data_IF_890522822772
#
_entry.id   IF_890522822772
#
_cell.length_a   1.000
_cell.length_b   1.000
_cell.length_c   1.000
_cell.angle_alpha   90.00
_cell.angle_beta   90.00
_cell.angle_gamma   90.00
#
_symmetry.space_group_name_H-M   'P 1'
#
loop_
_entity.id
_entity.type
_entity.pdbx_description
1 polymer ?
#
# COMPACT_ATOMS: atom_id res chain seq x y z
N UNK A 1 -1.01 -5.94 5.09
CA UNK A 1 0.82 -5.09 5.01
C UNK A 1 0.43 -4.21 4.36
N UNK A 2 0.40 -2.87 4.88
CA UNK A 2 0.36 -1.89 4.11
C UNK A 2 1.74 -2.57 3.10
N UNK A 3 1.10 -1.81 1.59
CA UNK A 3 2.19 -1.98 0.65
C UNK A 3 2.74 -0.86 -0.53
N UNK A 4 1.80 0.04 -0.06
CA UNK A 4 1.87 1.82 -0.96
C UNK A 4 1.02 2.94 -0.28
N UNK A 5 1.51 4.11 -0.55
CA UNK A 5 0.69 5.03 0.07
C UNK A 5 0.45 5.77 -1.49
N UNK A 6 -0.64 6.56 -1.87
CA UNK A 6 -1.18 7.30 -3.03
C UNK A 6 -1.73 8.61 -1.96
N UNK A 7 -0.95 9.70 -2.63
CA UNK A 7 -1.60 11.11 -2.44
C UNK A 7 -2.08 12.04 -3.38
N UNK A 8 -3.20 12.24 -4.21
CA UNK A 8 -3.07 13.21 -5.37
C UNK A 8 -1.97 11.93 -6.79
N UNK A 9 -1.05 13.00 -7.44
CA UNK A 9 -0.50 12.04 -8.30
C UNK A 9 0.86 11.21 -7.65
N UNK A 10 1.07 11.34 -6.92
CA UNK A 10 1.96 10.33 -6.11
C UNK A 10 1.61 9.15 -5.42
N UNK A 11 2.21 8.52 -6.17
CA UNK A 11 2.29 6.86 -5.17
C UNK A 11 3.74 6.47 -4.80
N UNK A 12 3.60 5.86 -3.34
CA UNK A 12 4.57 5.37 -2.83
C UNK A 12 4.79 4.12 -2.53
N UNK A 13 5.42 3.07 -3.13
CA UNK A 13 5.61 1.67 -2.76
C UNK A 13 6.69 1.79 -1.54
N UNK A 14 6.09 1.23 -0.51
CA UNK A 14 6.86 0.71 0.92
C UNK A 14 7.31 -0.60 1.20
N UNK A 15 6.65 -1.39 -0.41
CA UNK A 15 7.30 -2.82 0.06
C UNK A 15 7.58 -3.33 -1.81
N UNK A 16 7.97 -4.45 -1.93
CA UNK A 16 7.93 -5.67 -3.60
C UNK A 16 6.25 -5.73 -3.77
N UNK A 17 5.61 -4.99 -5.00
CA UNK A 17 5.09 -5.33 -5.21
C UNK A 17 4.93 -6.44 -6.80
N UNK A 18 3.68 -6.64 -6.39
CA UNK A 18 3.08 -8.17 -7.85
C UNK A 18 2.13 -7.38 -8.46
N UNK A 19 3.54 -7.80 -10.12
CA UNK A 19 2.44 -7.69 -11.46
C UNK A 19 1.19 -8.83 -11.89
N UNK A 20 1.33 -9.67 -10.77
CA UNK A 20 0.48 -10.94 -11.38
C UNK A 20 1.08 -11.86 -12.46
N UNK A 21 0.18 -13.30 -12.79
CA UNK A 21 0.70 -13.92 -13.40
C UNK A 21 2.57 -14.63 -13.88
N UNK A 22 2.67 -14.89 -12.40
CA UNK A 22 3.95 -15.56 -11.99
C UNK A 22 5.38 -14.38 -12.26
N UNK A 23 5.14 -13.38 -12.77
CA UNK A 23 6.06 -12.54 -12.33
C UNK A 23 7.03 -12.06 -11.35
N UNK A 24 8.26 -11.54 -11.25
CA UNK A 24 8.54 -11.75 -10.09
C UNK A 24 8.40 -10.70 -9.88
N UNK A 25 8.57 -9.83 -8.15
CA UNK A 25 8.41 -8.52 -7.46
C UNK A 25 9.05 -7.40 -8.02
N UNK A 26 8.41 -6.76 -8.03
CA UNK A 26 9.42 -5.27 -8.93
C UNK A 26 9.77 -4.57 -7.29
N UNK A 27 10.85 -4.40 -7.52
CA UNK A 27 11.48 -3.61 -6.16
C UNK A 27 12.01 -4.78 -5.31
N UNK A 28 12.12 -6.06 -5.46
CA UNK A 28 12.55 -7.27 -4.77
C UNK A 28 14.26 -6.65 -4.15
N UNK A 29 14.75 -6.60 -2.88
CA UNK A 29 15.90 -6.17 -2.68
C UNK A 29 16.87 -7.34 -2.99
N UNK A 30 18.19 -6.85 -3.34
CA UNK A 30 19.33 -8.20 -3.54
C UNK A 30 19.32 -9.02 -2.13
N UNK A 31 19.72 -9.86 -1.77
CA UNK A 31 19.80 -10.56 -0.32
C UNK A 31 20.86 -9.56 0.21
N UNK A 32 20.25 -9.17 1.78
CA UNK A 32 21.12 -8.59 2.51
C UNK A 32 21.02 -6.98 2.48
N UNK A 33 20.58 -6.98 1.29
CA UNK A 33 19.74 -5.52 1.57
C UNK A 33 18.58 -4.60 2.16
N UNK A 34 18.52 -3.66 2.69
CA UNK A 34 16.74 -3.65 3.28
C UNK A 34 16.19 -3.09 1.48
N UNK A 35 14.91 -3.03 1.88
CA UNK A 35 13.99 -2.18 1.01
C UNK A 35 14.01 -1.13 0.70
N UNK A 36 13.97 -0.12 -0.84
CA UNK A 36 13.94 0.87 -0.75
C UNK A 36 12.61 1.53 -1.70
N UNK A 37 12.10 2.09 -0.74
CA UNK A 37 11.12 2.65 -1.02
C UNK A 37 11.06 3.59 -3.14
N UNK A 38 10.08 3.25 -3.83
CA UNK A 38 9.75 3.78 -5.19
C UNK A 38 8.84 4.67 -5.03
N UNK A 39 9.23 6.15 -5.55
CA UNK A 39 8.34 6.83 -5.75
C UNK A 39 7.70 7.18 -7.17
N UNK A 40 6.24 7.16 -7.87
CA UNK A 40 5.78 7.29 -8.96
C UNK A 40 4.88 8.45 -9.45
N UNK A 41 5.06 9.57 -9.96
CA UNK A 41 3.35 10.20 -10.22
C UNK A 41 2.69 9.61 -11.47
N UNK A 42 2.02 9.14 -11.58
CA UNK A 42 0.43 8.19 -11.87
C UNK A 42 0.15 9.02 -13.23
N UNK A 43 0.01 10.68 -12.50
CA UNK A 43 -0.69 11.36 -13.78
C UNK A 43 0.23 11.40 -15.07
N UNK A 44 1.80 11.61 -14.89
CA UNK A 44 2.66 11.26 -16.19
C UNK A 44 2.88 10.03 -16.73
N UNK A 45 2.95 9.09 -15.69
CA UNK A 45 3.44 7.72 -15.72
C UNK A 45 2.36 6.66 -14.70
N UNK A 46 1.55 6.45 -15.48
CA UNK A 46 0.52 5.41 -14.83
C UNK A 46 0.95 4.29 -15.03
N UNK A 47 1.72 3.52 -15.84
CA UNK A 47 2.18 2.13 -15.89
C UNK A 47 3.66 2.17 -14.61
N UNK A 48 4.04 3.18 -13.97
CA UNK A 48 4.60 3.12 -12.85
C UNK A 48 6.48 2.71 -13.17
N UNK A 49 6.44 2.99 -14.50
CA UNK A 49 7.96 2.64 -14.76
C UNK A 49 8.73 3.56 -14.36
N UNK A 50 8.78 4.14 -14.31
CA UNK A 50 9.98 5.31 -13.84
C UNK A 50 10.27 5.62 -12.50
N UNK A 51 11.39 5.27 -11.23
CA UNK A 51 10.90 5.55 -9.96
C UNK A 51 11.90 6.99 -10.01
N UNK A 52 11.45 8.00 -9.49
CA UNK A 52 11.75 9.05 -9.20
C UNK A 52 11.74 9.85 -7.80
N UNK A 53 11.94 8.41 -6.54
CA UNK A 53 12.21 8.70 -5.62
C UNK A 53 13.76 9.57 -5.19
N UNK A 54 14.59 9.99 -6.13
CA UNK A 54 15.77 10.39 -5.75
C UNK A 54 15.42 12.21 -6.09
N UNK A 55 15.04 12.03 -7.10
CA UNK A 55 14.47 13.66 -7.28
C UNK A 55 13.33 14.49 -6.77
N UNK A 56 12.66 13.25 -6.03
CA UNK A 56 11.65 14.23 -4.97
C UNK A 56 11.74 13.49 -3.41
N UNK A 57 12.74 13.78 -2.61
CA UNK A 57 13.13 13.56 -1.50
C UNK A 57 11.89 14.09 -0.54
N UNK A 58 11.44 15.44 -0.42
CA UNK A 58 10.46 15.98 0.22
C UNK A 58 8.82 15.35 0.23
N UNK A 59 8.67 14.81 -1.26
CA UNK A 59 7.75 14.08 -1.87
C UNK A 59 7.30 12.88 -0.98
N UNK A 60 8.61 11.93 -0.90
CA UNK A 60 9.34 10.55 -0.32
C UNK A 60 8.88 10.82 0.85
N UNK A 61 9.11 12.07 1.59
CA UNK A 61 8.97 12.12 2.90
C UNK A 61 7.68 12.42 3.83
N UNK A 62 7.12 12.91 2.76
CA UNK A 62 5.37 13.61 3.12
C UNK A 62 4.61 11.89 3.15
N UNK A 63 4.87 11.27 2.18
CA UNK A 63 4.30 10.15 2.02
C UNK A 63 4.49 8.78 3.06
N UNK A 64 5.61 8.90 3.49
CA UNK A 64 6.27 7.86 4.13
C UNK A 64 5.51 8.55 5.88
N UNK A 65 5.51 9.78 6.23
CA UNK A 65 4.84 10.17 7.39
C UNK A 65 3.06 9.60 7.31
N UNK A 66 2.76 9.58 6.45
CA UNK A 66 1.55 8.99 5.96
C UNK A 66 1.42 7.69 6.43
N UNK A 67 2.12 7.19 5.44
CA UNK A 67 2.75 5.35 5.83
C UNK A 67 2.94 5.32 7.27
N UNK A 68 2.87 6.13 7.94
CA UNK A 68 3.53 5.41 9.12
C UNK A 68 2.11 5.50 10.28
N UNK A 69 1.30 6.30 10.10
CA UNK A 69 -0.42 7.03 10.03
C UNK A 69 -1.14 5.49 9.86
N UNK A 70 -0.96 5.32 8.47
CA UNK A 70 -1.48 4.09 8.22
C UNK A 70 -1.56 2.96 8.47
N UNK A 71 -0.28 2.65 8.99
CA UNK A 71 0.59 1.52 9.37
C UNK A 71 -0.42 1.34 10.84
N UNK A 72 -0.11 2.55 11.82
CA UNK A 72 -0.59 2.49 13.23
C UNK A 72 -2.42 1.93 12.98
N UNK A 73 -2.94 3.14 12.44
CA UNK A 73 -4.37 2.43 11.63
C UNK A 73 -5.04 1.00 11.30
N UNK A 74 -4.53 0.56 10.25
CA UNK A 74 -4.78 -0.97 9.84
C UNK A 74 -4.66 -1.73 10.77
N UNK A 75 -3.41 -1.99 11.75
CA UNK A 75 -3.43 -2.95 12.73
C UNK A 75 -3.09 -3.81 12.36
N UNK A 76 -2.23 -4.34 11.39
CA UNK A 76 -1.38 -5.15 10.87
C UNK A 76 -0.92 -6.30 11.42
N UNK A 77 -0.60 -5.95 12.86
CA UNK A 77 -0.14 -7.32 13.39
C UNK A 77 -1.01 -7.79 15.18
N UNK A 78 -1.86 -6.17 15.33
CA UNK A 78 -2.74 -6.30 16.31
C UNK A 78 -3.95 -5.31 15.80
N UNK A 79 -5.48 -5.71 16.68
CA UNK A 79 -6.42 -5.24 15.79
C UNK A 79 -6.20 -3.49 16.02
N UNK A 80 -6.14 -2.75 14.69
CA UNK A 80 -5.91 -1.23 15.03
C UNK A 80 -6.86 -0.44 15.18
N UNK A 81 -6.55 0.71 15.79
CA UNK A 81 -7.87 1.83 15.86
C UNK A 81 -9.26 1.75 14.97
N UNK A 82 -8.52 1.63 13.42
CA UNK A 82 -9.12 2.21 12.37
C UNK A 82 -10.27 0.90 12.09
N UNK A 83 -9.51 -0.28 13.12
CA UNK A 83 -10.43 -1.86 12.42
C UNK A 83 -11.81 -1.19 12.75
N UNK A 84 -12.92 -1.24 12.58
CA UNK A 84 -14.54 -1.20 12.15
C UNK A 84 -15.18 -2.51 13.05
N UNK A 85 -15.87 -2.64 14.12
CA UNK A 85 -16.42 -3.59 14.58
C UNK A 85 -17.22 -4.33 13.37
N UNK A 86 -17.12 -5.35 13.70
CA UNK A 86 -18.36 -6.49 12.85
C UNK A 86 -19.66 -6.02 13.30
N UNK A 87 -20.30 -5.45 11.94
CA UNK A 87 -22.20 -5.22 12.07
C UNK A 87 -22.80 -7.08 12.52
N UNK A 88 -23.52 -6.75 13.33
CA UNK A 88 -24.00 -7.76 13.90
C UNK A 88 -25.50 -7.53 13.47
N UNK A 89 -26.22 -9.15 13.50
CA UNK A 89 -27.75 -9.06 12.98
C UNK A 89 -28.31 -10.24 13.90
N UNK A 90 -28.94 -9.97 14.83
CA UNK A 90 -29.37 -11.34 16.08
C UNK A 90 -30.11 -12.43 15.41
N UNK A 91 -31.03 -11.78 14.12
CA UNK A 91 -31.68 -12.89 13.28
C UNK A 91 -31.38 -13.13 12.24
N UNK A 92 -30.76 -12.90 11.49
CA UNK A 92 -30.25 -12.97 10.11
C UNK A 92 -31.25 -13.81 9.63
N UNK A 93 -31.76 -13.68 8.32
CA UNK A 93 -32.92 -14.18 7.20
C UNK A 93 -31.83 -14.61 6.12
N UNK A 94 -31.86 -16.16 5.69
CA UNK A 94 -30.74 -16.49 4.63
C UNK A 94 -32.10 -16.06 3.02
N UNK A 95 -31.16 -15.70 2.67
CA UNK A 95 -31.91 -15.59 0.93
C UNK A 95 -32.00 -17.13 0.32
N UNK A 96 -33.49 -17.81 0.21
CA UNK A 96 -33.75 -19.47 -0.32
C UNK A 96 -33.63 -18.30 -1.89
N UNK A 97 -33.26 -19.07 -2.90
CA UNK A 97 -33.74 -19.17 -4.37
C UNK A 97 -35.11 -19.66 -4.65
N UNK A 98 -35.78 -18.97 -4.96
CA UNK A 98 -37.06 -20.02 -5.53
C UNK A 98 -36.53 -20.87 -6.19
#
# INVERSE_FOLDING_TARGET
>A
RLEAVRSGPWKLAVAPQSEGLGKPRVGTPAPGKPYQPRLYNLDSDIGETTDVAADHPEIVKRLQELAAGMFADLGAVKKGPGVRPAGRVARPKPLLLK
#
